data_IF_850224513071
#
_entry.id   IF_850224513071
#
_cell.length_a   1.000
_cell.length_b   1.000
_cell.length_c   1.000
_cell.angle_alpha   90.00
_cell.angle_beta   90.00
_cell.angle_gamma   90.00
#
_symmetry.space_group_name_H-M   'P 1'
#
loop_
_entity.id
_entity.type
_entity.pdbx_description
1 polymer ?
#
# COMPACT_ATOMS: atom_id res chain seq x y z
N UNK A 1 -12.29 0.81 -6.85
CA UNK A 1 -11.23 1.83 -7.11
C UNK A 1 -10.25 0.86 -7.52
N UNK A 2 -9.41 0.21 -8.25
CA UNK A 2 -8.33 -0.73 -8.55
C UNK A 2 -7.11 0.22 -8.06
N UNK A 3 -5.89 -0.13 -7.46
CA UNK A 3 -4.73 1.03 -7.36
C UNK A 3 -4.43 1.21 -8.77
N UNK A 4 -4.28 0.22 -9.60
CA UNK A 4 -3.62 0.90 -11.12
C UNK A 4 -4.26 1.80 -11.72
N UNK A 5 -5.84 2.15 -11.28
CA UNK A 5 -6.32 3.10 -12.49
C UNK A 5 -6.17 4.49 -10.91
N UNK A 6 -6.07 4.43 -9.73
CA UNK A 6 -5.50 5.29 -8.94
C UNK A 6 -3.92 6.06 -9.07
N UNK A 7 -3.22 4.95 -9.61
CA UNK A 7 -1.93 5.35 -10.08
C UNK A 7 -1.71 6.40 -11.17
N UNK A 8 -2.81 5.69 -12.04
CA UNK A 8 -2.85 5.83 -13.59
C UNK A 8 -3.04 7.66 -13.68
N UNK A 9 -4.17 7.69 -12.64
CA UNK A 9 -4.78 8.98 -12.97
C UNK A 9 -4.36 10.00 -11.75
N UNK A 10 -3.10 10.13 -11.18
CA UNK A 10 -2.49 10.80 -10.45
C UNK A 10 -3.21 10.80 -9.05
N UNK A 11 -4.22 9.85 -8.82
CA UNK A 11 -4.85 9.68 -7.48
C UNK A 11 -3.78 9.84 -6.42
N UNK A 12 -4.54 10.15 -4.57
CA UNK A 12 -3.59 10.30 -3.87
C UNK A 12 -4.14 8.74 -3.34
N UNK A 13 -3.18 8.52 -1.76
CA UNK A 13 -3.38 7.17 -1.64
C UNK A 13 -4.88 7.39 -0.44
N UNK A 14 -5.58 6.43 -0.57
CA UNK A 14 -7.05 6.75 -0.34
C UNK A 14 -6.93 6.75 1.28
N UNK A 15 -6.01 6.26 2.15
CA UNK A 15 -6.12 6.51 3.69
C UNK A 15 -5.45 7.86 4.02
N UNK A 16 -4.19 8.14 3.80
CA UNK A 16 -3.30 9.11 4.63
C UNK A 16 -3.04 10.32 3.14
N UNK A 17 -3.99 10.53 2.04
CA UNK A 17 -4.40 11.48 0.81
C UNK A 17 -2.91 11.70 0.72
N UNK A 18 -1.61 11.19 0.76
CA UNK A 18 -0.39 11.58 -0.22
C UNK A 18 -0.48 10.81 -1.35
N UNK A 19 0.77 11.73 -2.28
CA UNK A 19 1.13 11.26 -3.01
C UNK A 19 1.64 9.74 -3.02
N UNK A 20 0.90 8.80 -4.52
CA UNK A 20 1.20 7.38 -4.52
C UNK A 20 2.82 7.14 -4.94
N UNK A 21 3.30 7.18 -4.17
CA UNK A 21 5.11 6.96 -4.41
C UNK A 21 5.40 5.52 -4.43
N UNK A 22 6.75 4.89 -5.70
CA UNK A 22 7.44 3.62 -5.08
C UNK A 22 7.72 3.03 -3.88
N UNK A 23 7.90 3.75 -2.94
CA UNK A 23 8.12 3.50 -1.23
C UNK A 23 7.17 3.54 -0.52
N UNK A 24 5.67 3.38 -1.04
CA UNK A 24 4.81 2.96 -0.58
C UNK A 24 4.52 1.64 -0.98
N UNK A 25 4.86 0.99 -1.79
CA UNK A 25 4.72 -0.43 -2.93
C UNK A 25 5.53 -1.33 -2.33
N UNK A 26 5.15 -2.69 -1.65
CA UNK A 26 6.16 -3.58 -1.32
C UNK A 26 5.81 -4.92 -2.07
N UNK A 27 6.90 -5.84 -2.27
CA UNK A 27 6.41 -7.16 -2.22
C UNK A 27 5.93 -7.64 -2.02
N UNK A 28 5.46 -9.10 -2.21
CA UNK A 28 4.64 -10.02 -1.29
C UNK A 28 5.29 -10.50 0.01
N UNK A 29 6.44 -10.86 -0.36
CA UNK A 29 8.01 -11.14 0.48
C UNK A 29 8.18 -10.45 1.85
N UNK A 30 8.20 -9.25 1.65
CA UNK A 30 8.39 -7.96 2.31
C UNK A 30 7.04 -7.90 3.38
N UNK A 31 6.05 -8.41 2.84
CA UNK A 31 4.71 -8.01 3.61
C UNK A 31 4.55 -9.45 4.16
N UNK A 32 4.16 -9.22 5.84
CA UNK A 32 3.77 -10.54 6.06
C UNK A 32 2.53 -10.33 7.18
N UNK A 33 1.62 -11.28 7.91
CA UNK A 33 0.58 -11.34 8.60
C UNK A 33 0.87 -11.34 9.80
N UNK A 34 1.02 -10.27 10.82
CA UNK A 34 1.60 -10.27 12.31
C UNK A 34 -0.25 -10.78 13.03
N UNK A 35 -0.33 -12.07 13.48
CA UNK A 35 -1.16 -12.30 13.95
C UNK A 35 -1.78 -11.41 15.37
N UNK A 36 -0.23 -11.01 16.04
CA UNK A 36 -0.23 -10.06 17.43
C UNK A 36 -1.33 -8.56 16.84
N UNK A 37 -0.90 -7.55 15.66
CA UNK A 37 -1.57 -7.18 15.33
C UNK A 37 -2.49 -7.45 14.14
N UNK A 38 -2.90 -8.51 13.86
CA UNK A 38 -4.38 -8.84 13.45
C UNK A 38 -4.32 -8.08 11.86
N UNK A 39 -2.88 -7.89 11.56
CA UNK A 39 -3.25 -7.16 10.40
C UNK A 39 -1.16 -7.51 9.31
N UNK A 40 -1.63 -7.12 7.87
CA UNK A 40 0.12 -7.29 7.39
C UNK A 40 0.75 -5.86 7.83
N UNK A 41 1.64 -6.60 8.21
CA UNK A 41 3.45 -5.74 8.53
C UNK A 41 4.19 -5.62 7.50
N UNK A 42 5.30 -4.87 7.69
CA UNK A 42 6.57 -4.87 6.57
C UNK A 42 8.00 -5.66 7.64
N UNK A 43 8.12 -6.24 6.70
CA UNK A 43 9.44 -7.26 7.83
C UNK A 43 10.70 -6.54 8.21
#
# INVERSE_FOLDING_TARGET
ISFSHLVRDGGKHPLTRELITSSMIVSQEQCIYDQTKGNFVIK
#
